data_IF_319589468252
#
_entry.id   IF_319589468252
#
_cell.length_a   1.000
_cell.length_b   1.000
_cell.length_c   1.000
_cell.angle_alpha   90.00
_cell.angle_beta   90.00
_cell.angle_gamma   90.00
#
_symmetry.space_group_name_H-M   'P 1'
#
loop_
_entity.id
_entity.type
_entity.pdbx_description
1 polymer ?
#
# COMPACT_ATOMS: atom_id res chain seq x y z
N UNK A 1 -27.65 23.08 -10.81
CA UNK A 1 -26.61 23.24 -11.52
C UNK A 1 -25.53 22.73 -10.41
N UNK A 2 -25.61 24.13 -9.23
CA UNK A 2 -24.78 24.08 -8.09
C UNK A 2 -24.63 22.61 -7.25
N UNK A 3 -25.65 22.35 -7.17
CA UNK A 3 -26.15 20.91 -6.78
C UNK A 3 -25.56 19.70 -6.81
N UNK A 4 -25.41 19.65 -8.42
CA UNK A 4 -24.86 18.69 -9.25
C UNK A 4 -23.59 18.70 -9.72
N UNK A 5 -22.96 19.77 -9.66
CA UNK A 5 -21.65 19.91 -9.47
C UNK A 5 -20.91 19.31 -8.23
N UNK A 6 -21.65 19.86 -6.98
CA UNK A 6 -20.58 19.25 -5.54
C UNK A 6 -21.18 18.25 -5.77
N UNK A 7 -22.32 17.10 -5.59
CA UNK A 7 -22.30 15.70 -5.57
C UNK A 7 -21.34 15.09 -6.45
N UNK A 8 -20.82 15.49 -7.98
CA UNK A 8 -19.87 15.00 -8.83
C UNK A 8 -18.59 15.12 -8.69
N UNK A 9 -18.46 16.25 -7.72
CA UNK A 9 -17.40 16.17 -7.10
C UNK A 9 -16.65 15.58 -5.89
N UNK A 10 -17.49 15.24 -5.26
CA UNK A 10 -17.81 14.50 -3.78
C UNK A 10 -17.30 13.12 -4.27
N UNK A 11 -18.07 12.78 -5.58
CA UNK A 11 -18.41 11.15 -5.42
C UNK A 11 -16.67 10.97 -6.32
N UNK A 12 -16.03 11.91 -6.65
CA UNK A 12 -14.65 11.67 -7.04
C UNK A 12 -14.12 11.43 -6.03
N UNK A 13 -14.12 12.04 -4.93
CA UNK A 13 -12.75 11.65 -3.88
C UNK A 13 -12.60 10.48 -3.07
N UNK A 14 -14.20 9.61 -3.20
CA UNK A 14 -14.38 8.44 -2.50
C UNK A 14 -13.65 7.10 -3.14
N UNK A 15 -12.94 7.57 -4.05
CA UNK A 15 -11.96 6.22 -5.01
C UNK A 15 -10.83 6.03 -3.89
N UNK A 16 -10.35 6.33 -2.97
CA UNK A 16 -8.74 6.18 -2.51
C UNK A 16 -7.70 5.37 -2.43
N UNK A 17 -8.68 4.08 -1.89
CA UNK A 17 -8.18 2.83 -1.44
C UNK A 17 -7.42 1.94 -3.18
N UNK A 18 -6.02 1.51 -2.55
CA UNK A 18 -5.47 0.76 -3.81
C UNK A 18 -4.71 -0.34 -2.69
N UNK A 19 -4.81 -1.34 -2.88
CA UNK A 19 -3.80 -2.49 -2.41
C UNK A 19 -3.85 -3.37 -3.35
N UNK A 20 -2.34 -3.78 -3.49
CA UNK A 20 -1.82 -4.98 -4.35
C UNK A 20 -1.18 -5.69 -3.54
N UNK A 21 -2.17 -7.28 -3.83
CA UNK A 21 -1.50 -8.74 -2.85
C UNK A 21 -0.72 -9.54 -4.14
N UNK A 22 0.22 -10.27 -3.61
CA UNK A 22 0.91 -10.95 -4.14
C UNK A 22 0.91 -12.26 -3.30
N UNK A 23 0.22 -12.99 -3.90
CA UNK A 23 -0.14 -14.30 -2.55
C UNK A 23 0.43 -15.41 -3.68
N UNK A 24 1.50 -16.42 -3.07
CA UNK A 24 2.32 -17.21 -2.89
C UNK A 24 2.31 -18.56 -2.76
N UNK A 25 0.89 -18.52 -1.86
CA UNK A 25 0.34 -19.81 -1.10
C UNK A 25 -0.49 -19.40 -0.32
N UNK A 26 -1.86 -19.83 -0.34
CA UNK A 26 -3.25 -19.82 0.22
C UNK A 26 -2.99 -20.41 1.21
N UNK A 27 -2.07 -21.18 2.28
CA UNK A 27 -1.77 -21.88 3.85
C UNK A 27 -1.75 -20.50 4.71
N UNK A 28 -2.39 -21.26 5.82
CA UNK A 28 -2.25 -20.21 6.90
C UNK A 28 -1.04 -18.77 7.21
N UNK A 29 -1.33 -17.72 6.94
CA UNK A 29 -0.42 -16.67 6.62
C UNK A 29 -0.20 -15.86 7.56
N UNK A 30 0.82 -15.63 8.50
CA UNK A 30 1.14 -14.62 9.68
C UNK A 30 1.73 -13.65 9.25
N UNK A 31 1.25 -12.42 9.63
CA UNK A 31 1.74 -11.20 9.44
C UNK A 31 3.24 -11.11 10.46
N UNK A 32 4.62 -11.29 9.35
CA UNK A 32 5.44 -11.33 10.28
C UNK A 32 6.40 -9.83 10.20
N UNK A 33 6.19 -8.82 9.17
CA UNK A 33 6.46 -8.16 9.45
C UNK A 33 5.58 -6.76 8.44
N UNK A 34 5.08 -5.38 8.96
CA UNK A 34 4.84 -4.44 9.01
C UNK A 34 5.60 -3.14 8.21
N UNK A 35 5.93 -2.59 6.94
CA UNK A 35 6.93 -1.42 6.90
C UNK A 35 6.46 -0.72 6.33
N UNK A 36 6.14 0.80 6.96
CA UNK A 36 5.93 1.86 6.43
C UNK A 36 7.12 2.68 5.14
N UNK A 37 6.88 2.88 4.26
CA UNK A 37 7.43 2.98 2.99
C UNK A 37 7.08 4.39 2.34
N UNK A 38 7.86 5.02 2.77
CA UNK A 38 8.17 6.84 2.77
C UNK A 38 8.64 6.93 0.98
N UNK A 39 7.03 7.81 0.01
CA UNK A 39 7.91 7.83 -1.12
C UNK A 39 7.82 9.36 -1.48
N UNK A 40 8.00 10.04 -2.37
CA UNK A 40 8.29 11.38 -2.53
C UNK A 40 7.69 11.40 -4.18
N UNK A 41 6.93 12.62 -4.77
CA UNK A 41 6.54 12.81 -5.99
C UNK A 41 6.25 11.46 -6.66
N UNK A 42 4.96 10.51 -6.02
CA UNK A 42 4.52 9.60 -6.29
C UNK A 42 5.71 8.38 -6.62
N UNK A 43 6.66 8.11 -5.96
CA UNK A 43 8.07 7.89 -5.97
C UNK A 43 8.71 7.61 -7.56
N UNK A 44 8.39 9.16 -7.68
CA UNK A 44 9.94 9.07 -8.81
C UNK A 44 11.19 8.78 -8.35
N UNK A 45 11.94 8.28 -9.60
CA UNK A 45 13.18 7.63 -9.27
C UNK A 45 13.44 7.08 -7.91
N UNK A 46 12.51 6.70 -6.80
CA UNK A 46 12.10 6.04 -5.59
C UNK A 46 12.24 4.75 -5.08
N UNK A 47 13.10 3.71 -5.05
CA UNK A 47 12.79 2.54 -5.05
C UNK A 47 13.00 1.92 -3.62
N UNK A 48 11.77 1.04 -2.77
CA UNK A 48 12.25 0.73 -1.33
C UNK A 48 12.04 -0.84 -1.59
N UNK A 49 13.19 -1.97 -1.70
CA UNK A 49 13.43 -2.72 -1.49
C UNK A 49 12.86 -3.69 -0.18
N UNK A 50 12.07 -4.54 0.29
CA UNK A 50 11.94 -5.90 1.26
C UNK A 50 11.97 -7.37 0.48
N UNK A 51 13.26 -7.80 1.03
CA UNK A 51 13.64 -9.24 1.08
C UNK A 51 12.82 -10.03 1.84
N UNK A 52 11.26 -9.96 1.37
CA UNK A 52 10.43 -10.90 2.12
C UNK A 52 10.96 -12.49 2.24
N UNK A 53 12.10 -12.96 1.70
CA UNK A 53 13.04 -14.08 1.80
C UNK A 53 13.59 -14.17 3.05
N UNK A 54 14.42 -13.27 3.24
CA UNK A 54 14.78 -12.64 4.60
C UNK A 54 14.37 -12.55 5.88
N UNK A 55 13.11 -11.83 5.60
CA UNK A 55 12.12 -11.99 6.57
C UNK A 55 11.49 -13.20 6.88
N UNK A 56 11.13 -14.21 6.16
CA UNK A 56 10.66 -15.12 6.35
C UNK A 56 11.71 -16.61 6.60
N UNK A 57 12.59 -16.33 6.37
CA UNK A 57 13.92 -16.95 6.39
C UNK A 57 13.96 -18.29 5.21
N UNK A 58 13.90 -17.41 4.03
CA UNK A 58 13.58 -18.89 3.19
C UNK A 58 12.43 -18.35 1.96
N UNK A 59 12.59 -18.46 0.77
CA UNK A 59 11.30 -18.21 -0.07
C UNK A 59 10.37 -18.76 -0.40
N UNK A 60 10.69 -20.39 0.07
CA UNK A 60 9.37 -21.34 0.10
C UNK A 60 8.57 -20.62 1.37
N UNK A 61 8.90 -19.86 2.38
CA UNK A 61 8.49 -19.49 3.39
C UNK A 61 8.04 -18.22 3.41
N UNK A 62 7.64 -17.71 1.67
CA UNK A 62 6.90 -16.53 1.97
C UNK A 62 5.47 -16.59 1.63
N UNK A 63 4.56 -16.65 2.52
CA UNK A 63 2.97 -16.72 1.71
C UNK A 63 2.43 -15.48 1.35
N UNK A 64 2.24 -14.48 1.36
CA UNK A 64 1.74 -13.41 0.60
C UNK A 64 2.80 -11.98 0.65
N UNK A 65 3.09 -10.92 0.05
CA UNK A 65 3.41 -10.01 0.17
C UNK A 65 2.17 -8.76 -0.76
N UNK A 66 2.44 -8.01 0.35
CA UNK A 66 1.16 -7.00 0.02
C UNK A 66 1.29 -5.49 0.45
N UNK A 67 1.29 -4.63 -0.79
CA UNK A 67 1.55 -3.41 -0.23
C UNK A 67 -0.09 -2.59 -0.95
N UNK A 68 -0.42 -1.82 0.40
CA UNK A 68 -1.25 -1.19 0.83
C UNK A 68 -0.68 0.42 0.43
N UNK A 69 -1.89 1.00 -0.04
CA UNK A 69 -2.21 2.66 0.11
C UNK A 69 -3.60 2.78 1.19
N UNK A 70 -3.50 3.11 2.33
CA UNK A 70 -4.32 3.68 3.06
C UNK A 70 -5.16 4.51 3.10
N UNK A 71 -6.56 4.79 3.45
CA UNK A 71 -6.98 6.09 3.88
C UNK A 71 -5.97 7.24 4.15
N UNK A 72 -5.46 7.05 5.37
CA UNK A 72 -4.46 8.28 5.40
C UNK A 72 -3.78 8.43 5.23
N UNK A 73 -2.97 7.20 4.17
CA UNK A 73 -1.50 7.95 3.21
C UNK A 73 -2.54 8.36 1.69
N UNK A 74 -3.61 8.00 1.66
CA UNK A 74 -4.29 9.22 0.65
C UNK A 74 -4.89 10.89 0.97
N UNK A 75 -5.06 11.20 2.37
CA UNK A 75 -5.28 12.14 2.82
C UNK A 75 -3.90 13.28 2.90
N UNK A 76 -2.52 12.42 3.31
CA UNK A 76 -1.62 13.08 3.15
C UNK A 76 -0.77 13.04 2.07
N UNK A 77 -1.26 12.66 0.99
CA UNK A 77 -0.81 12.96 -0.28
C UNK A 77 -1.63 14.00 -0.64
N UNK A 78 -3.02 13.97 -0.42
CA UNK A 78 -3.89 15.48 -0.97
C UNK A 78 -3.18 16.70 -0.15
N UNK A 79 -3.09 16.94 0.97
CA UNK A 79 -2.41 18.00 1.95
C UNK A 79 -1.25 18.29 1.48
N UNK A 80 -0.10 17.58 1.43
CA UNK A 80 1.01 17.39 0.27
C UNK A 80 0.94 18.04 -1.01
N UNK A 81 -0.15 17.78 -2.04
CA UNK A 81 -0.17 18.26 -3.39
C UNK A 81 0.46 16.94 -3.89
N UNK A 82 0.37 15.92 -3.19
CA UNK A 82 1.03 14.59 -3.96
C UNK A 82 2.68 14.76 -3.72
N UNK A 83 3.21 15.52 -2.80
CA UNK A 83 4.63 15.52 -2.36
C UNK A 83 5.15 14.66 -1.68
N UNK A 84 3.72 14.03 -0.94
CA UNK A 84 4.37 12.72 -0.09
C UNK A 84 3.47 11.98 -0.04
N UNK A 85 3.73 10.60 -0.11
CA UNK A 85 2.98 9.02 -1.07
C UNK A 85 3.33 8.27 0.13
N UNK A 86 3.33 8.25 1.16
CA UNK A 86 3.55 6.91 1.69
C UNK A 86 2.86 6.21 1.61
N UNK A 87 3.19 4.89 1.21
CA UNK A 87 2.55 2.98 1.55
C UNK A 87 2.91 2.29 2.29
N UNK A 88 1.85 1.40 2.68
CA UNK A 88 2.29 0.42 3.83
C UNK A 88 2.89 -1.04 3.00
N UNK A 89 4.24 -1.84 3.18
CA UNK A 89 4.11 -2.73 2.68
C UNK A 89 4.51 -3.88 3.63
N UNK A 90 3.79 -4.84 3.40
CA UNK A 90 3.24 -6.52 4.59
C UNK A 90 4.03 -7.42 4.13
N UNK A 91 4.64 -8.25 4.76
CA UNK A 91 5.01 -9.72 4.60
C UNK A 91 4.03 -10.81 5.56
N UNK A 92 3.74 -11.30 4.86
CA UNK A 92 3.24 -12.63 5.59
C UNK A 92 3.78 -14.02 5.03
N UNK A 93 4.38 -14.89 6.15
CA UNK A 93 4.60 -15.91 6.06
C UNK A 93 3.80 -16.97 6.06
N UNK A 94 4.49 -18.16 5.77
CA UNK A 94 3.67 -19.57 6.76
C UNK A 94 4.03 -19.75 7.60
N UNK A 95 2.52 -19.88 7.98
CA UNK A 95 3.09 -20.31 9.70
C UNK A 95 3.66 -22.03 9.82
#
# INVERSE_FOLDING_TARGET
MKKVIIAATVALFMSGCAQQSFVMSDNNSVLKEENSQHFFINGLAQEKEINASDVCGGTDKVAKVEVQQTFLNGVLRAVTLGIYTPREARVYCKS
#
